data_IF_333647094825
#
_entry.id   IF_333647094825
#
_cell.length_a   1.000
_cell.length_b   1.000
_cell.length_c   1.000
_cell.angle_alpha   90.00
_cell.angle_beta   90.00
_cell.angle_gamma   90.00
#
_symmetry.space_group_name_H-M   'P 1'
#
loop_
_entity.id
_entity.type
_entity.pdbx_description
1 polymer ?
#
# COMPACT_ATOMS: atom_id res chain seq x y z
N UNK A 1 -24.42 43.00 -68.08
CA UNK A 1 -24.03 44.74 -68.48
C UNK A 1 -23.46 44.49 -67.33
N UNK A 2 -21.96 44.29 -67.13
CA UNK A 2 -21.31 45.54 -66.62
C UNK A 2 -21.15 45.33 -64.75
N UNK A 3 -20.10 44.13 -64.30
CA UNK A 3 -18.97 44.53 -63.36
C UNK A 3 -19.02 45.62 -62.29
N UNK A 4 -19.22 45.17 -61.01
CA UNK A 4 -18.16 45.97 -60.31
C UNK A 4 -17.19 44.73 -59.14
N UNK A 5 -15.76 44.69 -59.38
CA UNK A 5 -15.43 44.05 -58.09
C UNK A 5 -14.93 44.97 -57.21
N UNK A 6 -14.70 44.89 -55.83
CA UNK A 6 -13.63 44.89 -55.53
C UNK A 6 -13.51 44.60 -53.41
N UNK A 7 -12.55 43.29 -53.27
CA UNK A 7 -12.16 43.08 -52.00
C UNK A 7 -12.77 43.66 -50.85
N UNK A 8 -12.46 41.95 -50.14
CA UNK A 8 -12.47 41.65 -48.76
C UNK A 8 -11.66 40.50 -48.55
N UNK A 9 -10.74 40.83 -48.16
CA UNK A 9 -9.10 40.49 -47.70
C UNK A 9 -9.21 38.60 -46.75
N UNK A 10 -8.61 37.65 -47.35
CA UNK A 10 -8.55 36.48 -46.57
C UNK A 10 -8.08 36.90 -45.64
N UNK A 11 -8.21 36.60 -43.98
CA UNK A 11 -7.29 37.02 -42.97
C UNK A 11 -7.96 35.56 -42.07
N UNK A 12 -7.04 34.83 -42.09
CA UNK A 12 -6.92 33.67 -41.03
C UNK A 12 -7.06 34.36 -40.09
N UNK A 13 -8.65 33.96 -39.59
CA UNK A 13 -8.53 34.22 -37.99
C UNK A 13 -9.44 33.24 -37.56
N UNK A 14 -9.19 32.26 -37.53
CA UNK A 14 -10.15 30.96 -36.92
C UNK A 14 -8.96 29.71 -36.33
N UNK A 15 -7.93 30.36 -35.39
CA UNK A 15 -8.07 28.61 -34.59
C UNK A 15 -7.83 29.13 -33.10
N UNK A 16 -7.90 30.13 -32.76
CA UNK A 16 -7.24 30.90 -31.29
C UNK A 16 -9.12 31.09 -30.51
N UNK A 17 -10.28 31.14 -31.00
CA UNK A 17 -11.13 31.43 -30.12
C UNK A 17 -12.11 30.07 -30.44
N UNK A 18 -12.04 28.96 -31.40
CA UNK A 18 -12.25 27.62 -31.30
C UNK A 18 -11.47 27.18 -30.27
N UNK A 19 -9.95 27.31 -30.06
CA UNK A 19 -9.46 26.46 -29.07
C UNK A 19 -9.72 26.70 -27.76
N UNK A 20 -9.72 27.84 -27.43
CA UNK A 20 -10.37 28.67 -26.10
C UNK A 20 -11.98 28.05 -25.73
N UNK A 21 -12.47 28.02 -26.32
CA UNK A 21 -14.15 27.63 -26.26
C UNK A 21 -14.12 26.09 -25.82
N UNK A 22 -13.27 25.21 -26.90
CA UNK A 22 -13.07 23.65 -26.12
C UNK A 22 -12.20 23.74 -25.26
N UNK A 23 -11.43 24.19 -25.00
CA UNK A 23 -10.44 24.76 -23.57
C UNK A 23 -11.67 24.38 -22.60
N UNK A 24 -12.69 25.47 -22.57
CA UNK A 24 -13.09 25.64 -21.68
C UNK A 24 -14.51 24.58 -21.58
N UNK A 25 -14.39 24.03 -22.52
CA UNK A 25 -15.93 23.17 -22.31
C UNK A 25 -14.76 22.03 -22.22
N UNK A 26 -13.69 21.52 -22.26
CA UNK A 26 -13.12 20.43 -21.55
C UNK A 26 -12.95 20.38 -19.85
N UNK A 27 -12.68 21.67 -19.63
CA UNK A 27 -12.93 22.01 -18.26
C UNK A 27 -14.13 21.84 -17.78
N UNK A 28 -15.18 22.39 -18.34
CA UNK A 28 -16.53 22.66 -17.54
C UNK A 28 -17.08 21.30 -17.57
N UNK A 29 -16.68 20.07 -18.71
CA UNK A 29 -17.14 18.73 -19.36
C UNK A 29 -16.17 17.95 -17.91
N UNK A 30 -14.88 18.46 -17.35
CA UNK A 30 -14.21 17.65 -16.23
C UNK A 30 -14.61 18.33 -14.84
N UNK A 31 -15.39 19.36 -15.05
CA UNK A 31 -15.76 20.11 -13.77
C UNK A 31 -17.28 19.17 -13.10
N UNK A 32 -18.24 18.65 -14.14
CA UNK A 32 -19.25 17.97 -14.02
C UNK A 32 -18.83 16.72 -13.84
N UNK A 33 -17.85 16.06 -14.96
CA UNK A 33 -17.54 14.82 -14.25
C UNK A 33 -17.06 14.41 -12.94
N UNK A 34 -16.11 15.68 -12.18
CA UNK A 34 -15.74 15.66 -10.81
C UNK A 34 -16.89 15.96 -9.90
N UNK A 35 -17.73 16.49 -10.29
CA UNK A 35 -19.07 16.72 -9.28
C UNK A 35 -19.92 15.58 -9.69
N UNK A 36 -20.66 15.28 -10.85
CA UNK A 36 -21.17 13.47 -10.97
C UNK A 36 -20.54 12.18 -9.89
N UNK A 37 -18.74 12.20 -10.40
CA UNK A 37 -18.18 11.49 -9.33
C UNK A 37 -17.78 11.68 -7.66
N UNK A 38 -18.05 12.88 -7.35
CA UNK A 38 -18.26 13.12 -5.84
C UNK A 38 -19.65 13.06 -5.39
N UNK A 39 -20.54 12.71 -6.13
CA UNK A 39 -22.31 12.57 -5.92
C UNK A 39 -22.06 10.90 -5.86
N UNK A 40 -21.54 10.34 -6.91
CA UNK A 40 -21.62 8.68 -6.96
C UNK A 40 -21.19 8.02 -5.52
N UNK A 41 -19.90 8.81 -5.27
CA UNK A 41 -19.28 8.40 -3.59
C UNK A 41 -19.79 8.54 -2.66
N UNK A 42 -21.07 9.95 -2.66
CA UNK A 42 -21.63 10.18 -1.49
C UNK A 42 -23.04 8.92 -1.38
N UNK A 43 -23.80 8.92 -3.14
CA UNK A 43 -24.54 7.85 -2.61
C UNK A 43 -24.39 6.46 -2.55
N UNK A 44 -22.83 5.99 -2.82
CA UNK A 44 -22.28 4.83 -1.96
C UNK A 44 -22.40 4.43 -0.85
N UNK A 45 -21.77 5.56 0.06
CA UNK A 45 -21.55 5.92 1.32
C UNK A 45 -23.09 5.26 1.77
N UNK A 46 -23.96 7.06 1.22
CA UNK A 46 -25.55 6.33 1.93
C UNK A 46 -26.26 5.30 1.95
N UNK A 47 -26.00 4.62 0.61
CA UNK A 47 -26.44 3.17 0.20
C UNK A 47 -25.87 2.38 1.27
N UNK A 48 -24.40 2.28 1.74
CA UNK A 48 -24.08 1.29 2.91
C UNK A 48 -24.52 1.78 4.11
N UNK A 49 -24.72 3.22 4.32
CA UNK A 49 -25.70 3.12 5.54
C UNK A 49 -26.76 2.70 5.66
N UNK A 50 -27.64 2.58 5.11
CA UNK A 50 -29.01 2.60 4.91
C UNK A 50 -28.85 0.71 4.73
N UNK A 51 -27.84 -0.04 4.60
CA UNK A 51 -27.30 -1.72 4.17
C UNK A 51 -27.50 -1.88 5.92
N UNK A 52 -26.79 -1.05 6.97
CA UNK A 52 -25.27 -1.64 7.86
C UNK A 52 -26.61 -0.99 8.90
N UNK A 53 -27.01 0.86 9.01
CA UNK A 53 -27.62 1.01 9.74
C UNK A 53 -26.51 1.98 10.82
N UNK A 54 -25.43 2.58 9.75
CA UNK A 54 -24.58 3.09 10.78
C UNK A 54 -25.11 4.93 11.07
N UNK A 55 -25.52 5.70 10.31
CA UNK A 55 -26.90 7.01 10.43
C UNK A 55 -27.69 7.16 10.20
N UNK A 56 -28.45 5.88 10.72
CA UNK A 56 -29.74 6.00 10.51
C UNK A 56 -30.65 4.81 10.60
N UNK A 57 -32.03 4.53 10.72
CA UNK A 57 -32.69 3.08 10.58
C UNK A 57 -32.30 2.27 9.26
N UNK A 58 -31.91 0.87 9.65
CA UNK A 58 -31.53 -0.03 8.56
C UNK A 58 -33.15 -0.23 7.51
N UNK A 59 -32.45 -0.04 6.23
CA UNK A 59 -33.65 -0.34 5.08
C UNK A 59 -32.92 -1.23 4.23
N UNK A 60 -32.98 -2.69 3.98
CA UNK A 60 -32.52 -2.95 3.06
C UNK A 60 -32.45 -2.73 1.93
N UNK A 61 -34.12 -2.63 1.13
CA UNK A 61 -34.72 -2.65 -0.04
C UNK A 61 -34.49 -1.03 -0.29
N UNK A 62 -34.38 -0.42 0.43
CA UNK A 62 -33.79 0.75 -0.34
C UNK A 62 -32.62 1.38 -0.37
N UNK A 63 -31.65 0.00 0.16
CA UNK A 63 -29.96 0.76 -0.10
C UNK A 63 -29.70 -0.82 -1.77
N UNK A 64 -30.69 -1.77 -1.72
CA UNK A 64 -30.56 -2.48 -2.64
C UNK A 64 -31.37 -1.79 -4.10
N UNK A 65 -31.97 -1.05 -3.79
CA UNK A 65 -32.38 -0.58 -5.03
C UNK A 65 -31.76 0.89 -5.36
N UNK A 66 -30.87 1.45 -4.77
CA UNK A 66 -29.90 2.37 -5.21
C UNK A 66 -28.93 1.81 -5.32
N UNK A 67 -28.09 0.55 -4.83
CA UNK A 67 -26.99 0.15 -5.63
C UNK A 67 -27.50 -0.57 -7.25
N UNK A 68 -28.82 -0.60 -7.52
CA UNK A 68 -28.90 -0.92 -8.91
C UNK A 68 -28.68 -0.33 -9.68
N UNK A 69 -29.29 0.97 -9.15
CA UNK A 69 -29.03 2.35 -10.04
C UNK A 69 -27.88 2.80 -10.20
N UNK A 70 -27.00 2.58 -9.09
CA UNK A 70 -25.63 3.10 -9.21
C UNK A 70 -24.48 1.91 -10.01
N UNK A 71 -25.41 0.67 -9.99
CA UNK A 71 -24.55 -0.63 -10.27
C UNK A 71 -24.73 -0.43 -12.33
N UNK A 72 -25.86 0.52 -12.49
CA UNK A 72 -26.30 0.83 -13.93
C UNK A 72 -25.15 1.70 -14.52
N UNK A 73 -25.40 2.72 -13.62
CA UNK A 73 -23.89 4.12 -13.77
C UNK A 73 -22.70 3.41 -13.80
N UNK A 74 -22.19 2.32 -13.86
CA UNK A 74 -21.28 1.31 -13.84
C UNK A 74 -20.16 2.03 -12.36
N UNK A 75 -20.73 2.15 -11.34
CA UNK A 75 -20.13 2.11 -10.24
C UNK A 75 -19.26 0.54 -9.34
N UNK A 76 -18.37 0.05 -9.55
CA UNK A 76 -17.80 -1.21 -9.11
C UNK A 76 -18.05 -1.13 -7.77
N UNK A 77 -18.50 -0.30 -6.99
CA UNK A 77 -18.71 -0.60 -5.68
C UNK A 77 -19.55 -1.10 -5.17
N UNK A 78 -20.97 -0.51 -6.17
CA UNK A 78 -22.39 -0.92 -5.79
C UNK A 78 -21.95 -2.56 -6.63
N UNK A 79 -21.58 -2.35 -7.65
CA UNK A 79 -21.73 -4.10 -8.16
C UNK A 79 -21.22 -5.13 -7.65
N UNK A 80 -19.95 -4.63 -6.44
CA UNK A 80 -19.47 -5.67 -5.57
C UNK A 80 -20.13 -6.21 -4.57
N UNK A 81 -21.27 -4.90 -3.72
CA UNK A 81 -22.10 -5.19 -2.60
C UNK A 81 -23.64 -5.64 -3.56
N UNK A 82 -24.15 -5.60 -4.89
CA UNK A 82 -25.23 -6.21 -5.00
C UNK A 82 -24.20 -7.57 -5.30
N UNK A 83 -23.36 -8.11 -5.61
CA UNK A 83 -22.49 -9.57 -5.59
C UNK A 83 -22.78 -9.54 -4.22
N UNK A 84 -22.66 -9.38 -3.71
CA UNK A 84 -22.53 -9.80 -1.69
C UNK A 84 -23.75 -10.30 -1.68
N UNK A 85 -25.02 -9.05 -1.67
CA UNK A 85 -26.76 -9.17 -1.65
C UNK A 85 -26.73 -10.37 -2.41
N UNK A 86 -26.56 -10.47 -3.99
CA UNK A 86 -26.75 -11.99 -4.47
C UNK A 86 -26.77 -13.04 -3.60
N UNK A 87 -25.06 -12.85 -3.01
CA UNK A 87 -24.54 -14.36 -2.83
C UNK A 87 -25.31 -15.06 -1.33
N UNK A 88 -25.68 -13.80 -0.28
CA UNK A 88 -26.67 -14.07 0.76
C UNK A 88 -27.42 -14.16 0.46
N UNK A 89 -28.42 -13.83 -0.29
CA UNK A 89 -29.84 -13.62 -0.15
C UNK A 89 -30.35 -12.27 0.35
N UNK A 90 -29.60 -11.51 0.89
CA UNK A 90 -30.08 -10.01 1.63
C UNK A 90 -31.43 -9.20 0.96
N UNK A 91 -32.00 -9.03 0.90
CA UNK A 91 -33.24 -8.16 0.51
C UNK A 91 -32.35 -8.38 -0.89
N UNK A 92 -32.29 -9.47 -1.77
CA UNK A 92 -32.94 -10.22 -3.37
C UNK A 92 -32.83 -11.66 -3.01
N UNK A 93 -33.18 -12.03 -3.95
CA UNK A 93 -33.33 -13.44 -4.28
C UNK A 93 -31.99 -14.11 -3.94
N UNK A 94 -31.59 -15.24 -3.74
CA UNK A 94 -30.38 -15.87 -3.41
C UNK A 94 -30.19 -16.58 -4.89
N UNK A 95 -29.19 -16.00 -5.30
CA UNK A 95 -28.45 -16.39 -6.72
C UNK A 95 -27.06 -16.30 -7.01
N UNK A 96 -26.11 -17.39 -6.57
CA UNK A 96 -24.97 -17.16 -6.86
C UNK A 96 -24.37 -16.87 -8.35
N UNK A 97 -25.47 -17.71 -9.35
CA UNK A 97 -24.46 -17.03 -10.72
C UNK A 97 -24.44 -15.24 -11.04
N UNK A 98 -25.41 -14.67 -10.42
CA UNK A 98 -25.87 -13.50 -10.55
C UNK A 98 -24.35 -12.85 -9.49
N UNK A 99 -24.36 -13.43 -8.77
CA UNK A 99 -22.91 -12.83 -7.59
C UNK A 99 -22.08 -12.50 -8.45
N UNK A 100 -21.49 -13.78 -9.19
CA UNK A 100 -20.62 -14.09 -10.20
C UNK A 100 -20.47 -12.99 -11.09
N UNK A 101 -21.43 -12.60 -11.86
CA UNK A 101 -21.80 -11.85 -12.71
C UNK A 101 -21.14 -10.25 -12.10
N UNK A 102 -21.88 -10.02 -11.02
CA UNK A 102 -21.45 -8.90 -10.70
C UNK A 102 -20.26 -8.42 -10.27
N UNK A 103 -19.38 -10.04 -9.14
CA UNK A 103 -18.63 -9.79 -8.89
C UNK A 103 -17.18 -9.45 -10.15
N UNK A 104 -17.40 -10.25 -11.29
CA UNK A 104 -16.96 -10.10 -12.55
C UNK A 104 -16.73 -8.59 -13.16
N UNK A 105 -17.82 -7.91 -13.06
CA UNK A 105 -18.21 -6.15 -13.83
C UNK A 105 -17.22 -5.58 -12.61
N UNK A 106 -17.23 -6.15 -11.21
CA UNK A 106 -16.56 -5.48 -10.69
C UNK A 106 -14.71 -5.46 -9.83
N UNK A 107 -14.58 -6.43 -10.65
CA UNK A 107 -13.23 -6.51 -10.49
C UNK A 107 -12.67 -5.91 -11.87
N UNK A 108 -13.50 -5.87 -12.89
CA UNK A 108 -12.94 -5.42 -13.97
C UNK A 108 -13.01 -3.75 -13.87
N UNK A 109 -13.67 -3.12 -13.08
CA UNK A 109 -14.04 -2.15 -13.17
C UNK A 109 -12.59 -1.96 -11.65
N UNK A 110 -11.86 -2.53 -11.47
CA UNK A 110 -10.86 -2.20 -10.32
C UNK A 110 -11.22 -2.14 -8.72
N UNK A 111 -12.37 -2.81 -8.70
CA UNK A 111 -12.53 -3.23 -6.96
C UNK A 111 -11.81 -4.15 -6.86
N UNK A 112 -10.98 -3.44 -5.67
CA UNK A 112 -10.12 -4.71 -5.04
C UNK A 112 -10.38 -6.21 -3.90
N UNK A 113 -11.76 -5.66 -3.16
CA UNK A 113 -12.41 -6.75 -2.65
C UNK A 113 -13.28 -7.86 -3.78
N UNK A 114 -13.53 -7.00 -5.18
CA UNK A 114 -14.20 -7.97 -6.10
C UNK A 114 -13.05 -8.70 -7.01
N UNK A 115 -11.98 -8.45 -6.83
CA UNK A 115 -10.28 -8.78 -7.40
C UNK A 115 -10.48 -10.32 -6.53
N UNK A 116 -10.39 -9.88 -5.06
CA UNK A 116 -9.95 -11.11 -4.04
C UNK A 116 -10.81 -12.15 -4.07
N UNK A 117 -11.97 -11.73 -4.89
CA UNK A 117 -13.21 -12.60 -4.52
C UNK A 117 -13.20 -13.49 -5.60
N UNK A 118 -13.19 -12.70 -6.74
CA UNK A 118 -13.07 -13.73 -7.97
C UNK A 118 -11.89 -14.59 -7.97
N UNK A 119 -10.37 -14.42 -7.91
CA UNK A 119 -9.56 -14.46 -7.17
C UNK A 119 -9.85 -16.06 -6.33
N UNK A 120 -9.98 -15.97 -5.62
CA UNK A 120 -10.33 -16.96 -4.61
C UNK A 120 -11.64 -18.12 -5.48
N UNK A 121 -12.45 -17.59 -6.26
CA UNK A 121 -13.30 -18.13 -6.76
C UNK A 121 -12.87 -19.28 -8.03
N UNK A 122 -11.97 -18.60 -8.49
CA UNK A 122 -11.03 -19.34 -9.77
C UNK A 122 -10.35 -20.23 -8.76
N UNK A 123 -9.80 -19.97 -7.87
CA UNK A 123 -8.75 -21.00 -7.04
C UNK A 123 -9.62 -21.99 -6.49
N UNK A 124 -10.86 -21.94 -5.81
CA UNK A 124 -11.40 -22.98 -5.52
C UNK A 124 -12.45 -23.80 -6.25
N UNK A 125 -12.68 -23.24 -7.68
CA UNK A 125 -13.53 -23.61 -8.81
C UNK A 125 -14.86 -23.40 -8.54
N UNK A 126 -15.17 -22.11 -7.69
CA UNK A 126 -17.14 -21.75 -6.83
C UNK A 126 -17.85 -21.13 -7.44
N UNK A 127 -18.60 -21.41 -8.41
CA UNK A 127 -19.62 -21.60 -9.58
C UNK A 127 -18.91 -21.17 -11.19
N UNK A 128 -17.66 -21.26 -10.90
CA UNK A 128 -16.45 -20.86 -12.01
C UNK A 128 -15.35 -22.12 -12.33
N UNK A 129 -15.20 -22.16 -13.43
CA UNK A 129 -14.28 -23.50 -13.88
C UNK A 129 -12.54 -23.09 -13.29
N UNK A 130 -12.16 -23.91 -11.84
CA UNK A 130 -10.81 -24.17 -11.47
C UNK A 130 -9.91 -23.59 -12.44
N UNK A 131 -9.47 -22.21 -12.23
CA UNK A 131 -8.59 -21.81 -13.64
C UNK A 131 -7.32 -21.01 -12.53
N UNK A 132 -6.18 -21.28 -12.62
CA UNK A 132 -5.04 -20.57 -11.84
C UNK A 132 -4.55 -19.81 -11.89
N UNK A 133 -4.38 -19.22 -13.74
CA UNK A 133 -3.95 -18.01 -14.04
C UNK A 133 -4.87 -16.48 -14.30
N UNK A 134 -5.92 -16.97 -14.01
CA UNK A 134 -7.27 -16.38 -14.24
C UNK A 134 -7.32 -15.79 -12.26
N UNK A 135 -6.87 -16.56 -11.68
CA UNK A 135 -7.16 -16.33 -10.10
C UNK A 135 -5.72 -15.52 -9.88
N UNK A 136 -4.28 -15.92 -10.38
CA UNK A 136 -3.30 -15.35 -10.16
C UNK A 136 -3.38 -13.90 -10.81
N UNK A 137 -3.77 -13.49 -11.83
CA UNK A 137 -4.60 -12.12 -12.46
C UNK A 137 -4.99 -11.29 -11.68
N UNK A 138 -5.98 -11.78 -11.00
CA UNK A 138 -6.81 -10.93 -10.20
C UNK A 138 -6.08 -10.75 -8.74
N UNK A 139 -4.97 -11.70 -8.46
CA UNK A 139 -4.31 -11.30 -7.20
C UNK A 139 -3.49 -10.63 -7.03
N UNK A 140 -2.88 -10.28 -8.87
CA UNK A 140 -1.70 -9.61 -8.57
C UNK A 140 -2.42 -8.39 -8.79
N UNK A 141 -2.81 -7.68 -9.57
CA UNK A 141 -3.93 -6.66 -9.70
C UNK A 141 -3.82 -6.00 -7.64
N UNK A 142 -4.18 -6.75 -6.88
CA UNK A 142 -4.72 -6.47 -5.69
C UNK A 142 -3.22 -6.49 -4.89
N UNK A 143 -2.42 -7.26 -5.26
CA UNK A 143 -1.05 -7.11 -4.81
C UNK A 143 -0.53 -5.80 -5.01
N UNK A 144 0.08 -5.97 -6.16
CA UNK A 144 0.56 -4.20 -7.10
C UNK A 144 -0.74 -2.77 -6.09
N UNK A 145 -1.61 -2.63 -6.46
CA UNK A 145 -2.21 -1.61 -5.24
C UNK A 145 -1.96 -1.66 -3.79
N UNK A 146 -1.95 -2.74 -3.17
CA UNK A 146 -1.47 -2.99 -1.47
C UNK A 146 0.64 -3.05 -1.34
N UNK A 147 1.22 -3.29 -2.61
CA UNK A 147 2.92 -2.59 -2.34
C UNK A 147 2.52 -1.21 -2.92
N UNK A 148 1.97 -0.31 -4.13
CA UNK A 148 2.08 1.22 -4.17
C UNK A 148 1.64 1.64 -3.05
N UNK A 149 0.44 1.29 -1.90
CA UNK A 149 -0.44 1.81 -1.23
C UNK A 149 1.16 2.17 0.07
N UNK A 150 1.66 1.02 0.38
CA UNK A 150 2.87 0.47 0.88
C UNK A 150 4.36 1.32 0.88
N UNK A 151 4.33 1.45 -0.42
CA UNK A 151 5.34 2.85 -0.77
C UNK A 151 5.26 4.10 -0.55
N UNK A 152 4.16 4.59 -0.43
CA UNK A 152 3.58 5.76 -0.62
C UNK A 152 2.92 6.30 0.54
N UNK A 153 2.76 5.36 1.91
CA UNK A 153 1.79 5.31 3.14
C UNK A 153 3.08 4.91 4.07
N UNK A 154 4.45 5.82 4.16
CA UNK A 154 5.58 5.21 5.03
C UNK A 154 5.07 5.76 6.62
N UNK A 155 3.97 5.98 6.51
CA UNK A 155 3.11 6.50 8.19
C UNK A 155 2.60 5.37 9.00
N UNK A 156 2.10 4.12 7.83
CA UNK A 156 2.02 2.94 8.72
C UNK A 156 2.75 1.86 8.55
N UNK A 157 3.52 1.99 9.94
CA UNK A 157 4.23 0.70 10.11
C UNK A 157 3.93 -0.30 10.57
N UNK A 158 3.26 -1.25 9.50
CA UNK A 158 3.21 -2.18 9.57
C UNK A 158 3.85 -3.56 10.20
N UNK A 159 5.34 -3.14 10.73
CA UNK A 159 5.54 -4.01 11.87
C UNK A 159 4.70 -4.76 12.58
N UNK A 160 4.69 -6.32 12.42
CA UNK A 160 4.29 -6.91 13.43
C UNK A 160 5.15 -6.84 14.94
N UNK A 161 4.31 -6.05 15.80
CA UNK A 161 5.10 -5.86 16.43
C UNK A 161 5.15 -7.32 17.99
N UNK A 162 6.50 -7.95 17.15
CA UNK A 162 6.73 -8.84 18.01
C UNK A 162 7.03 -8.36 19.33
N UNK A 163 5.67 -8.53 20.26
CA UNK A 163 5.92 -8.17 22.00
C UNK A 163 7.05 -9.65 22.13
N UNK A 164 8.18 -8.55 22.54
CA UNK A 164 9.28 -9.47 22.88
C UNK A 164 8.86 -10.09 24.48
N UNK A 165 8.72 -10.80 25.29
CA UNK A 165 8.50 -11.41 26.44
C UNK A 165 10.28 -10.12 27.08
N UNK A 166 9.55 -9.40 28.33
CA UNK A 166 10.54 -8.37 29.05
C UNK A 166 12.10 -9.61 29.38
N UNK A 167 13.21 -9.68 29.33
CA UNK A 167 14.12 -10.68 29.85
C UNK A 167 14.18 -10.60 31.00
N UNK A 168 13.69 -11.41 32.17
CA UNK A 168 12.96 -11.28 33.40
C UNK A 168 14.49 -11.54 34.33
N UNK A 169 15.29 -10.87 34.07
CA UNK A 169 17.03 -10.75 34.62
C UNK A 169 17.83 -9.89 33.81
N UNK A 170 17.65 -8.53 33.89
CA UNK A 170 18.30 -7.39 34.24
C UNK A 170 18.52 -7.03 35.30
N UNK A 171 19.41 -6.87 36.06
CA UNK A 171 19.81 -6.21 37.35
C UNK A 171 19.94 -4.72 37.15
N UNK A 172 18.56 -3.97 38.01
CA UNK A 172 18.84 -2.69 38.35
C UNK A 172 20.21 -1.63 38.29
N UNK A 173 20.49 -1.53 37.41
CA UNK A 173 20.78 0.62 37.58
C UNK A 173 21.31 1.08 35.79
N UNK A 174 20.74 0.65 35.00
CA UNK A 174 20.19 1.54 33.76
C UNK A 174 18.61 1.50 32.99
N UNK A 175 18.19 2.17 34.00
CA UNK A 175 17.02 2.80 33.76
C UNK A 175 17.23 4.45 33.21
N UNK A 176 17.28 4.36 31.46
CA UNK A 176 16.97 5.43 30.64
C UNK A 176 15.98 5.13 29.97
N UNK A 177 14.78 5.80 30.08
CA UNK A 177 13.93 5.80 28.81
C UNK A 177 13.15 4.91 29.31
N UNK A 178 11.71 5.03 30.13
CA UNK A 178 10.76 3.78 30.21
C UNK A 178 10.32 3.89 28.97
N UNK A 179 9.64 2.38 28.58
CA UNK A 179 9.62 1.73 27.17
C UNK A 179 8.11 2.52 26.99
N UNK A 180 7.09 2.91 27.46
CA UNK A 180 6.18 3.76 27.56
C UNK A 180 6.55 4.79 27.23
N UNK A 181 7.51 5.59 27.53
CA UNK A 181 8.13 6.94 27.69
C UNK A 181 8.46 7.58 25.99
N UNK A 182 9.51 6.45 25.87
CA UNK A 182 9.58 5.88 24.43
C UNK A 182 8.83 5.77 23.34
N UNK A 183 7.83 5.38 23.29
CA UNK A 183 6.59 5.03 22.47
C UNK A 183 5.66 6.42 22.86
N UNK A 184 5.55 6.57 23.60
CA UNK A 184 4.25 7.98 23.82
C UNK A 184 5.57 9.10 22.51
N UNK A 185 6.59 9.37 22.81
CA UNK A 185 7.71 10.52 21.96
C UNK A 185 7.61 9.89 20.78
N UNK A 186 7.52 8.54 20.01
CA UNK A 186 7.70 8.33 18.75
C UNK A 186 6.20 8.58 18.57
N UNK A 187 5.00 8.09 19.31
CA UNK A 187 3.55 8.89 18.71
C UNK A 187 3.51 10.10 18.71
N UNK A 188 4.01 11.09 19.13
CA UNK A 188 4.24 12.46 18.98
C UNK A 188 5.15 12.90 17.80
N UNK A 189 6.30 12.46 17.49
CA UNK A 189 7.15 12.35 16.21
C UNK A 189 6.16 12.35 15.08
N UNK A 190 5.52 11.10 15.11
CA UNK A 190 4.39 11.07 13.83
C UNK A 190 3.38 11.86 13.46
N UNK A 191 2.76 12.25 14.71
CA UNK A 191 1.36 13.11 14.37
C UNK A 191 1.71 14.89 14.20
N UNK A 192 3.15 14.83 14.19
CA UNK A 192 3.52 16.63 13.69
C UNK A 192 2.33 17.30 14.26
N UNK A 193 2.53 17.64 15.31
CA UNK A 193 2.80 19.13 16.30
C UNK A 193 3.92 20.16 17.15
N UNK A 194 3.73 20.72 17.29
CA UNK A 194 4.63 22.18 18.34
C UNK A 194 5.34 21.17 19.28
N UNK A 195 5.12 19.85 19.56
CA UNK A 195 6.42 19.29 20.32
C UNK A 195 7.32 18.49 19.80
N UNK A 196 7.65 18.00 18.48
CA UNK A 196 8.69 17.60 17.85
C UNK A 196 10.37 18.52 18.57
N UNK A 197 10.13 19.53 18.89
CA UNK A 197 11.15 20.22 19.51
C UNK A 197 11.62 19.20 20.76
N UNK A 198 10.61 18.80 21.87
CA UNK A 198 11.18 18.41 23.15
C UNK A 198 11.28 17.07 22.68
N UNK A 199 10.73 16.67 21.40
CA UNK A 199 10.74 14.77 21.10
C UNK A 199 12.29 14.57 20.65
N UNK A 200 12.46 15.73 19.93
CA UNK A 200 14.09 15.33 18.90
C UNK A 200 15.58 15.59 20.45
N UNK A 201 14.94 16.44 21.17
CA UNK A 201 15.98 16.99 22.21
C UNK A 201 15.77 15.66 23.14
N UNK A 202 14.85 15.25 23.31
CA UNK A 202 14.88 13.35 24.31
C UNK A 202 15.37 12.16 23.66
N UNK A 203 15.18 12.58 21.93
CA UNK A 203 16.05 11.37 21.14
C UNK A 203 17.98 11.83 21.13
N UNK A 204 18.16 12.92 20.71
CA UNK A 204 19.23 13.33 20.82
C UNK A 204 20.12 12.72 22.32
N UNK A 205 19.15 13.47 23.21
CA UNK A 205 20.17 12.90 24.74
C UNK A 205 20.44 11.69 24.93
N UNK A 206 19.33 10.86 24.54
CA UNK A 206 19.43 9.07 24.27
C UNK A 206 20.17 8.42 23.67
N UNK A 207 20.27 9.02 22.31
CA UNK A 207 21.50 8.99 21.40
C UNK A 207 23.11 9.15 22.06
N UNK A 208 23.16 10.57 22.49
CA UNK A 208 24.91 10.52 23.28
C UNK A 208 24.75 10.07 24.29
N UNK A 209 23.61 9.23 25.13
CA UNK A 209 24.06 8.30 26.10
C UNK A 209 23.94 6.74 25.70
N UNK A 210 24.00 6.90 24.58
CA UNK A 210 24.52 5.22 23.55
C UNK A 210 23.24 4.37 22.96
N UNK A 211 21.81 4.97 23.43
CA UNK A 211 20.78 4.30 23.23
C UNK A 211 20.36 4.34 21.31
N UNK A 212 20.54 2.69 20.84
CA UNK A 212 20.31 2.46 19.83
C UNK A 212 19.30 2.84 19.09
N UNK A 213 17.61 3.25 20.21
CA UNK A 213 16.77 3.27 19.27
C UNK A 213 16.54 4.83 19.53
N UNK A 214 16.97 5.44 19.93
CA UNK A 214 17.13 6.84 20.22
C UNK A 214 17.77 7.59 18.68
N UNK A 215 19.64 6.57 18.39
CA UNK A 215 19.68 6.90 17.32
C UNK A 215 19.31 7.04 16.23
N UNK A 216 18.85 5.77 16.24
CA UNK A 216 17.77 5.35 14.89
C UNK A 216 16.31 6.81 14.22
N UNK A 217 16.02 6.88 16.01
CA UNK A 217 14.69 8.37 15.39
C UNK A 217 15.60 9.69 15.48
N UNK A 218 16.52 9.73 15.83
CA UNK A 218 17.27 10.70 15.08
C UNK A 218 17.81 11.02 13.85
N UNK A 219 17.95 9.61 13.51
CA UNK A 219 18.40 9.30 12.04
C UNK A 219 17.24 9.56 11.14
N UNK A 220 16.02 9.33 11.16
CA UNK A 220 14.66 9.54 10.64
C UNK A 220 14.60 10.99 10.71
N UNK A 221 14.42 11.84 12.29
CA UNK A 221 14.19 12.71 11.50
C UNK A 221 15.39 13.91 10.93
N UNK A 222 16.48 13.56 10.75
CA UNK A 222 17.14 14.14 9.95
C UNK A 222 17.15 13.58 8.31
N UNK A 223 16.41 12.41 8.11
CA UNK A 223 15.80 12.28 6.47
C UNK A 223 14.60 12.71 6.75
N UNK A 224 13.89 12.89 6.91
CA UNK A 224 12.66 13.82 6.50
C UNK A 224 12.86 15.38 6.77
N UNK A 225 13.41 15.55 7.47
CA UNK A 225 13.49 17.31 7.69
C UNK A 225 12.23 17.55 8.77
N UNK A 226 12.95 18.33 8.97
CA UNK A 226 10.96 19.37 9.86
C UNK A 226 11.35 20.68 10.68
N UNK A 227 10.53 21.43 10.41
CA UNK A 227 10.86 22.86 11.38
C UNK A 227 12.23 22.70 12.42
N UNK A 228 12.49 21.36 12.89
CA UNK A 228 13.58 22.05 13.87
C UNK A 228 14.85 21.36 13.32
N UNK A 229 14.93 20.22 12.51
CA UNK A 229 15.74 19.97 11.49
C UNK A 229 15.89 20.12 10.66
N UNK A 230 17.28 20.60 10.03
CA UNK A 230 17.56 20.86 8.30
C UNK A 230 17.85 19.10 8.01
N UNK A 231 17.11 19.14 6.72
CA UNK A 231 17.24 17.63 6.32
C UNK A 231 18.55 17.17 6.08
N UNK A 232 19.30 16.39 6.49
CA UNK A 232 20.68 15.87 6.03
C UNK A 232 21.18 14.70 6.10
N UNK A 233 21.22 14.26 4.95
CA UNK A 233 20.98 12.63 4.44
C UNK A 233 22.07 12.01 4.65
N UNK A 234 23.24 12.58 5.42
CA UNK A 234 24.48 12.62 5.64
C UNK A 234 24.58 11.70 7.10
N UNK A 235 24.18 13.22 8.21
CA UNK A 235 24.29 12.87 9.52
C UNK A 235 23.15 12.00 9.97
N UNK A 236 21.98 11.69 8.94
CA UNK A 236 21.04 10.29 9.29
C UNK A 236 21.78 9.42 9.25
N UNK A 237 22.85 9.07 7.93
CA UNK A 237 23.18 8.24 7.66
C UNK A 237 24.56 7.78 9.14
N UNK A 238 24.87 8.32 9.67
CA UNK A 238 26.22 8.39 10.21
C UNK A 238 25.22 7.73 11.97
N UNK A 239 24.18 8.67 12.58
CA UNK A 239 22.86 8.02 13.09
C UNK A 239 22.94 6.59 13.11
N UNK A 240 22.11 6.13 11.99
CA UNK A 240 21.86 5.24 11.76
C UNK A 240 23.19 4.02 11.81
N UNK A 241 24.43 4.45 11.07
CA UNK A 241 25.20 3.28 11.18
C UNK A 241 25.89 3.33 12.38
N UNK A 242 25.74 3.91 13.26
CA UNK A 242 25.99 3.91 15.00
C UNK A 242 24.61 3.57 15.54
N UNK A 243 23.38 3.34 15.22
CA UNK A 243 22.46 2.09 15.40
C UNK A 243 22.45 0.79 15.23
N UNK A 244 22.89 0.78 14.20
CA UNK A 244 23.31 -0.69 13.41
C UNK A 244 24.43 -1.41 14.66
N UNK A 245 25.18 -0.75 14.70
CA UNK A 245 26.82 -1.19 15.39
C UNK A 245 25.76 -1.75 17.20
N UNK A 246 24.97 -0.69 17.52
CA UNK A 246 24.25 -1.30 18.52
C UNK A 246 23.17 -1.98 18.41
N UNK A 247 23.21 -3.06 17.54
CA UNK A 247 21.98 -3.89 17.36
C UNK A 247 20.15 -3.71 17.54
N UNK A 248 20.20 -2.11 16.98
CA UNK A 248 18.62 -1.65 16.98
C UNK A 248 17.99 -2.85 15.68
N UNK A 249 16.74 -2.87 16.36
CA UNK A 249 15.81 -3.40 15.20
C UNK A 249 15.30 -2.24 14.41
N UNK A 250 15.27 -0.83 14.45
CA UNK A 250 14.43 0.13 14.05
C UNK A 250 15.15 0.54 13.03
N UNK A 251 16.10 0.11 11.93
CA UNK A 251 16.76 1.14 11.34
C UNK A 251 16.44 0.83 9.74
N UNK A 252 14.74 1.13 9.45
CA UNK A 252 14.33 1.20 8.99
C UNK A 252 14.14 2.36 7.38
N UNK A 253 14.73 3.35 7.74
CA UNK A 253 14.30 4.29 6.73
C UNK A 253 16.04 4.40 5.95
N UNK A 254 16.86 4.75 7.05
CA UNK A 254 18.35 5.34 6.81
C UNK A 254 19.04 4.89 5.83
N UNK A 255 18.11 3.65 4.66
CA UNK A 255 18.98 2.66 3.87
C UNK A 255 18.91 3.34 2.76
N UNK A 256 17.72 4.03 2.36
CA UNK A 256 17.70 4.44 0.58
C UNK A 256 18.53 5.78 0.01
N UNK A 257 20.01 6.04 1.44
CA UNK A 257 20.78 7.05 1.82
C UNK A 257 22.10 6.87 0.99
N UNK A 258 22.40 5.47 1.37
CA UNK A 258 23.76 5.05 0.53
C UNK A 258 23.95 5.47 -0.85
N UNK A 259 24.70 6.59 -1.19
CA UNK A 259 25.23 6.84 -2.19
C UNK A 259 26.26 5.65 -3.15
N UNK A 260 26.55 4.71 -2.58
CA UNK A 260 27.30 3.31 -3.20
C UNK A 260 26.50 2.18 -2.46
N UNK A 261 25.72 1.41 -3.30
CA UNK A 261 25.40 0.33 -2.98
C UNK A 261 26.10 -1.01 -2.81
N UNK A 262 27.37 -0.87 -2.79
CA UNK A 262 28.44 -1.63 -2.22
C UNK A 262 28.61 -1.77 -0.23
N UNK A 263 28.57 -0.79 -0.37
CA UNK A 263 28.52 -0.50 0.96
C UNK A 263 27.20 -0.89 1.70
N UNK A 264 26.27 -0.47 1.06
CA UNK A 264 24.69 -0.82 1.63
C UNK A 264 24.55 -2.43 1.68
N UNK A 265 25.35 -2.66 0.62
CA UNK A 265 25.14 -4.55 0.43
C UNK A 265 25.77 -5.37 1.99
N UNK A 266 26.65 -4.46 2.27
CA UNK A 266 27.43 -5.13 3.39
C UNK A 266 26.93 -4.66 5.02
N UNK A 267 25.85 -3.60 5.13
CA UNK A 267 25.16 -2.78 6.04
C UNK A 267 24.05 -4.41 6.40
N UNK A 268 24.11 -4.35 4.95
CA UNK A 268 22.56 -5.14 4.74
C UNK A 268 22.53 -6.79 5.26
N UNK A 269 23.46 -7.25 5.00
CA UNK A 269 24.20 -8.60 4.90
C UNK A 269 24.26 -8.85 6.72
N UNK A 270 24.82 -7.77 6.94
CA UNK A 270 24.98 -7.86 9.01
C UNK A 270 23.67 -7.96 9.43
N UNK A 271 22.53 -6.70 9.05
CA UNK A 271 21.45 -7.12 9.37
C UNK A 271 20.51 -7.95 8.45
N UNK A 272 20.84 -8.59 8.12
CA UNK A 272 20.13 -9.78 7.59
C UNK A 272 20.05 -11.05 8.38
N UNK A 273 21.79 -11.27 8.76
CA UNK A 273 22.44 -12.42 9.58
C UNK A 273 21.60 -12.30 11.14
N UNK A 274 21.39 -11.23 11.48
CA UNK A 274 20.33 -10.63 12.67
C UNK A 274 19.29 -11.59 12.85
N UNK A 275 18.90 -11.44 11.69
CA UNK A 275 16.96 -12.02 11.32
C UNK A 275 16.12 -10.59 11.09
N UNK A 276 16.61 -9.27 10.68
CA UNK A 276 15.50 -8.56 10.54
C UNK A 276 14.91 -8.59 9.00
N UNK A 277 13.57 -8.53 8.76
CA UNK A 277 12.90 -9.07 8.14
C UNK A 277 13.43 -7.63 6.91
N UNK A 278 13.46 -6.36 7.23
CA UNK A 278 13.65 -5.21 6.29
C UNK A 278 14.78 -5.47 5.09
N UNK A 279 15.61 -6.16 6.23
CA UNK A 279 17.28 -6.37 5.89
C UNK A 279 16.91 -7.08 4.66
N UNK A 280 16.87 -8.19 4.71
CA UNK A 280 16.40 -9.77 4.20
C UNK A 280 15.66 -9.33 2.92
N UNK A 281 14.60 -8.56 3.21
CA UNK A 281 14.21 -7.92 1.74
C UNK A 281 14.63 -7.09 0.81
N UNK A 282 15.40 -6.13 1.55
CA UNK A 282 16.37 -5.28 0.38
C UNK A 282 17.45 -6.16 0.14
N UNK A 283 18.21 -7.04 0.65
CA UNK A 283 18.93 -7.75 0.08
C UNK A 283 18.24 -8.40 -1.32
N UNK A 284 17.14 -8.87 -0.85
CA UNK A 284 16.64 -9.82 -2.26
C UNK A 284 16.29 -9.24 -3.20
N UNK A 285 15.65 -7.64 -2.76
CA UNK A 285 15.99 -6.47 -4.26
C UNK A 285 17.16 -6.21 -4.48
N UNK A 286 18.18 -6.06 -3.95
CA UNK A 286 19.34 -6.09 -4.66
C UNK A 286 19.94 -7.01 -5.14
N UNK A 287 19.90 -8.22 -5.10
CA UNK A 287 19.95 -9.50 -6.01
C UNK A 287 18.82 -9.48 -6.89
N UNK A 288 17.65 -9.51 -6.64
CA UNK A 288 16.97 -9.39 -8.12
C UNK A 288 16.94 -8.33 -8.80
N UNK A 289 17.03 -7.06 -8.43
CA UNK A 289 17.66 -5.89 -9.53
C UNK A 289 19.18 -5.89 -10.47
N UNK A 290 20.41 -6.78 -9.47
CA UNK A 290 21.75 -6.06 -9.65
C UNK A 290 22.15 -5.06 -9.06
N UNK A 291 21.37 -4.36 -8.22
CA UNK A 291 22.17 -3.25 -7.17
C UNK A 291 23.67 -3.39 -6.04
N UNK A 292 24.59 -2.90 -7.19
CA UNK A 292 25.94 -3.55 -5.78
C UNK A 292 26.51 -4.78 -6.09
N UNK A 293 25.59 -6.08 -6.14
CA UNK A 293 25.95 -7.00 -6.59
C UNK A 293 25.66 -7.95 -7.97
N UNK A 294 26.55 -8.91 -8.34
CA UNK A 294 25.88 -9.54 -9.54
C UNK A 294 24.11 -9.79 -9.08
N UNK A 295 24.05 -9.96 -10.46
CA UNK A 295 22.23 -10.31 -10.04
C UNK A 295 21.96 -11.76 -10.13
N UNK A 296 21.51 -12.11 -9.01
CA UNK A 296 21.37 -14.00 -8.84
C UNK A 296 20.07 -13.85 -8.14
N UNK A 297 18.87 -14.69 -9.16
CA UNK A 297 17.71 -14.35 -8.82
C UNK A 297 17.02 -16.08 -7.49
N UNK A 298 18.47 -17.09 -7.28
CA UNK A 298 18.23 -17.94 -6.61
C UNK A 298 18.31 -17.55 -5.58
N UNK A 299 19.24 -16.43 -4.92
CA UNK A 299 19.65 -15.92 -3.80
C UNK A 299 18.68 -14.96 -3.64
N UNK A 300 17.87 -14.35 -4.44
CA UNK A 300 17.09 -13.22 -4.24
C UNK A 300 16.12 -14.15 -3.61
N UNK A 301 15.58 -15.37 -4.54
CA UNK A 301 14.49 -15.91 -3.88
C UNK A 301 14.95 -16.39 -2.27
N UNK A 302 15.87 -16.66 -2.34
CA UNK A 302 15.95 -17.06 -0.27
C UNK A 302 15.93 -16.17 0.99
N UNK A 303 16.00 -14.48 0.35
CA UNK A 303 16.35 -13.98 0.85
C UNK A 303 14.73 -12.83 0.74
N UNK A 304 14.25 -13.12 0.43
CA UNK A 304 12.58 -12.79 0.15
C UNK A 304 11.64 -13.94 1.16
N UNK A 305 12.19 -15.08 0.75
CA UNK A 305 11.70 -15.98 1.68
C UNK A 305 11.69 -15.87 2.96
N UNK A 306 13.33 -16.03 3.41
CA UNK A 306 13.63 -15.57 4.98
C UNK A 306 12.49 -13.96 5.28
N UNK A 307 12.81 -13.55 4.58
CA UNK A 307 11.50 -12.05 5.04
C UNK A 307 10.06 -12.57 4.66
N UNK A 308 9.46 -13.17 3.50
CA UNK A 308 8.28 -13.73 3.78
C UNK A 308 8.19 -14.89 5.51
N UNK A 309 9.06 -15.28 5.87
CA UNK A 309 8.91 -15.80 7.31
C UNK A 309 8.80 -15.16 8.05
N UNK A 310 9.40 -14.06 8.31
CA UNK A 310 9.23 -13.18 8.74
C UNK A 310 8.66 -11.91 9.10
N UNK A 311 7.48 -12.02 8.10
CA UNK A 311 6.41 -11.75 8.13
C UNK A 311 5.87 -10.34 7.02
N UNK A 312 7.38 -9.97 6.36
CA UNK A 312 7.29 -8.76 5.65
C UNK A 312 6.70 -8.84 4.47
N UNK A 313 5.12 -8.03 4.62
CA UNK A 313 4.44 -7.64 3.31
C UNK A 313 4.95 -7.68 2.08
N UNK A 314 6.06 -6.77 1.81
CA UNK A 314 6.38 -6.75 0.29
C UNK A 314 6.69 -8.09 -0.07
N UNK A 315 7.46 -8.90 0.55
CA UNK A 315 8.22 -10.11 0.21
C UNK A 315 7.17 -11.14 -0.60
N UNK A 316 6.14 -11.00 -0.04
CA UNK A 316 4.60 -11.94 -0.78
C UNK A 316 4.95 -11.21 -1.96
N UNK A 317 4.79 -10.41 -2.38
CA UNK A 317 4.87 -9.77 -3.89
C UNK A 317 5.60 -10.14 -5.02
N UNK A 318 6.69 -10.25 -4.28
CA UNK A 318 8.38 -10.64 -5.22
C UNK A 318 7.85 -11.72 -5.08
N UNK A 319 8.06 -12.94 -4.18
CA UNK A 319 7.94 -14.13 -4.17
C UNK A 319 6.54 -14.81 -5.34
N UNK A 320 5.70 -14.43 -4.98
CA UNK A 320 4.11 -14.46 -5.82
C UNK A 320 4.50 -14.66 -7.34
N UNK A 321 5.32 -13.15 -7.45
CA UNK A 321 5.54 -13.24 -9.08
C UNK A 321 6.89 -14.09 -9.35
N UNK A 322 7.60 -14.34 -8.15
CA UNK A 322 8.97 -15.04 -8.90
C UNK A 322 8.34 -16.26 -9.22
N UNK A 323 7.30 -16.83 -8.55
CA UNK A 323 6.59 -18.40 -8.91
C UNK A 323 5.86 -18.27 -9.70
N UNK A 324 5.33 -17.02 -10.41
CA UNK A 324 4.23 -16.45 -11.24
C UNK A 324 5.35 -16.72 -12.83
N UNK A 325 6.30 -16.13 -12.66
CA UNK A 325 7.30 -15.92 -14.17
C UNK A 325 8.58 -17.08 -13.62
N UNK A 326 8.74 -17.71 -12.95
CA UNK A 326 9.79 -18.86 -13.08
C UNK A 326 11.20 -17.94 -12.99
N UNK A 327 11.27 -17.05 -11.87
CA UNK A 327 12.61 -16.60 -11.98
C UNK A 327 13.42 -17.06 -10.66
N UNK A 328 14.20 -17.63 -11.09
CA UNK A 328 15.50 -18.27 -9.78
C UNK A 328 14.75 -19.60 -9.43
N UNK A 329 13.25 -19.95 -9.35
CA UNK A 329 12.36 -20.91 -9.29
C UNK A 329 11.56 -21.72 -9.89
N UNK A 330 10.86 -22.75 -10.17
CA UNK A 330 10.31 -23.40 -10.99
C UNK A 330 8.68 -22.65 -11.50
N UNK A 331 8.56 -22.46 -12.29
CA UNK A 331 7.11 -22.03 -12.88
C UNK A 331 5.70 -22.33 -12.10
N UNK A 332 5.24 -22.45 -11.47
CA UNK A 332 4.15 -22.94 -10.17
C UNK A 332 3.20 -21.47 -10.04
N UNK A 333 1.92 -21.82 -11.20
CA UNK A 333 1.17 -20.72 -10.74
C UNK A 333 0.30 -21.16 -9.49
N UNK A 334 0.52 -22.67 -9.15
CA UNK A 334 -0.14 -23.25 -7.64
C UNK A 334 0.43 -22.38 -6.35
N UNK A 335 1.65 -22.52 -6.13
CA UNK A 335 2.27 -21.79 -5.05
C UNK A 335 2.20 -21.17 -5.03
N UNK A 336 2.81 -20.23 -6.19
CA UNK A 336 2.22 -18.28 -5.85
C UNK A 336 0.84 -17.92 -5.57
N UNK A 337 -0.23 -18.75 -5.86
CA UNK A 337 -1.80 -18.24 -5.25
C UNK A 337 -1.49 -18.36 -3.80
N UNK A 338 -0.92 -19.82 -3.35
CA UNK A 338 -0.98 -19.84 -1.63
C UNK A 338 -0.61 -19.00 -1.28
N UNK A 339 0.73 -19.08 -1.69
CA UNK A 339 1.75 -17.50 -0.66
C UNK A 339 0.79 -16.51 -0.77
N UNK A 340 -0.10 -15.84 -1.70
CA UNK A 340 -0.65 -14.83 -1.81
C UNK A 340 -1.69 -14.94 -0.47
N UNK A 341 -2.52 -16.32 -0.99
CA UNK A 341 -3.89 -16.43 -0.14
C UNK A 341 -3.33 -16.66 1.30
N UNK A 342 -2.58 -17.35 1.60
CA UNK A 342 -1.83 -17.31 3.01
C UNK A 342 -1.84 -16.08 3.70
N UNK A 343 -1.51 -14.88 2.46
CA UNK A 343 -1.02 -13.59 3.50
C UNK A 343 -2.70 -13.00 3.67
N UNK A 344 -3.47 -13.33 3.02
CA UNK A 344 -4.85 -12.77 2.66
C UNK A 344 -5.37 -12.48 4.02
N UNK A 345 -5.21 -13.58 5.09
CA UNK A 345 -6.14 -14.07 6.18
C UNK A 345 -5.01 -13.05 7.32
N UNK A 346 -3.84 -12.70 7.08
CA UNK A 346 -3.28 -11.97 8.01
C UNK A 346 -3.73 -10.30 8.12
N UNK A 347 -4.19 -9.89 6.50
CA UNK A 347 -4.33 -8.53 6.12
C UNK A 347 -5.86 -8.36 6.57
N UNK A 348 -7.02 -9.22 6.28
CA UNK A 348 -7.96 -9.38 6.44
C UNK A 348 -8.33 -8.86 8.10
N UNK A 349 -7.82 -10.09 8.82
CA UNK A 349 -8.08 -10.04 10.63
C UNK A 349 -7.17 -8.71 10.98
N UNK A 350 -6.29 -7.97 10.39
CA UNK A 350 -5.43 -6.56 11.03
C UNK A 350 -6.19 -5.19 10.51
N UNK A 351 -7.31 -5.30 9.75
CA UNK A 351 -8.39 -4.54 8.97
C UNK A 351 -9.88 -4.83 9.78
N UNK A 352 -10.10 -5.66 10.81
CA UNK A 352 -11.27 -5.79 11.23
C UNK A 352 -11.83 -5.09 12.49
N UNK A 353 -10.96 -3.74 12.33
CA UNK A 353 -10.50 -3.40 13.87
C UNK A 353 -10.70 -1.87 13.10
N UNK A 354 -11.36 -1.61 12.08
CA UNK A 354 -11.99 0.28 12.06
C UNK A 354 -12.95 -0.70 11.28
#
# INVERSE_FOLDING_TARGET
MKTKFLNKKFTCFYPIYILKRWKNERQADRANFLSEKQSQKVMERLAADMLFGYNGPQNVKAAVSLYKLLAEEGSHKSQTALGFLSSYGIGVEYNQAKAVVYYTFASVGGNLISQMIMGYRYWLGINVPKNCEAALTNYKEVAKFVANKLEKNEDIPVERVKLMERPENLSINEEFLDWDLHQYFRFLAERGNTRIQKAFYYFLKAANAGNAYGMAFVGKMYLKGSTVVTQSNITALKFFTMAADKNSTLNHQGLLIFQNYTEAFRYFQKAAEKGYDNAQFQLGVMYYGGLGVRRDFKLAFKYFYLAFENGHLLAVYYLAQMYAEGTGVFKSCQIAVEVIVDFRIVWFWGFSYI
#
